data_IF_917653973790
#
_entry.id   IF_917653973790
#
_cell.length_a   1.000
_cell.length_b   1.000
_cell.length_c   1.000
_cell.angle_alpha   90.00
_cell.angle_beta   90.00
_cell.angle_gamma   90.00
#
_symmetry.space_group_name_H-M   'P 1'
#
loop_
_entity.id
_entity.type
_entity.pdbx_description
1 polymer ?
#
# COMPACT_ATOMS: atom_id res chain seq x y z
N UNK A 1 -4.95 3.32 -1.53
CA UNK A 1 -3.77 3.12 -1.98
C UNK A 1 -3.38 4.79 -2.17
N UNK A 2 -2.56 5.18 -1.74
CA UNK A 2 -1.32 6.52 -2.21
C UNK A 2 -1.87 6.42 -3.66
N UNK A 3 -0.93 5.98 -4.51
CA UNK A 3 -0.83 6.17 -5.80
C UNK A 3 -2.23 5.26 -5.90
N UNK A 4 -3.60 5.98 -6.96
CA UNK A 4 -4.56 5.31 -7.00
C UNK A 4 -4.27 4.16 -7.92
N UNK A 5 -4.94 3.24 -8.65
CA UNK A 5 -4.82 2.20 -8.94
C UNK A 5 -5.29 2.47 -10.48
N UNK A 6 -6.11 3.55 -10.61
CA UNK A 6 -6.58 3.75 -12.42
C UNK A 6 -5.44 4.80 -12.78
N UNK A 7 -4.73 5.78 -12.00
CA UNK A 7 -3.57 6.42 -12.17
C UNK A 7 -2.31 5.66 -12.08
N UNK A 8 -1.94 4.49 -11.52
CA UNK A 8 -0.96 3.52 -11.25
C UNK A 8 -1.18 2.13 -11.16
N UNK A 9 -1.71 1.74 -11.71
CA UNK A 9 -2.14 0.47 -12.30
C UNK A 9 -0.96 -0.98 -11.53
N UNK A 10 0.15 -0.23 -12.18
CA UNK A 10 1.12 -1.29 -11.39
C UNK A 10 1.98 -1.35 -10.46
N UNK A 11 1.17 0.04 -9.67
CA UNK A 11 1.51 0.14 -8.12
C UNK A 11 0.71 -0.63 -7.17
N UNK A 12 -0.10 -1.38 -7.59
CA UNK A 12 -1.62 -2.01 -7.53
C UNK A 12 -1.15 -2.91 -6.15
N UNK A 13 -0.24 -3.59 -6.19
CA UNK A 13 0.05 -4.48 -5.02
C UNK A 13 1.59 -4.29 -4.14
N UNK A 14 2.29 -2.94 -4.20
CA UNK A 14 2.72 -2.89 -4.02
C UNK A 14 2.79 -2.05 -2.10
N UNK A 15 3.15 -2.96 -1.19
CA UNK A 15 2.68 -3.29 0.32
C UNK A 15 2.82 -1.78 0.83
N UNK A 16 3.68 -0.72 0.54
CA UNK A 16 3.78 0.49 0.85
C UNK A 16 3.26 1.81 0.12
N UNK A 17 2.54 1.39 -0.92
CA UNK A 17 1.39 1.88 -1.64
C UNK A 17 -0.50 1.60 -0.99
N UNK A 18 -0.20 0.80 -0.03
CA UNK A 18 -1.81 0.24 0.38
C UNK A 18 -1.66 0.23 1.91
N UNK A 19 -2.84 0.76 2.44
CA UNK A 19 -2.54 1.24 3.74
C UNK A 19 -4.49 1.13 4.43
N UNK A 20 -4.89 0.79 5.74
CA UNK A 20 -6.13 0.77 6.28
C UNK A 20 -6.38 2.87 5.99
N UNK A 21 -7.55 2.75 5.65
CA UNK A 21 -8.01 4.09 5.99
C UNK A 21 -9.61 4.26 6.70
N UNK A 22 -9.82 5.30 7.47
CA UNK A 22 -11.13 5.34 7.73
C UNK A 22 -11.91 5.79 6.57
N UNK A 23 -13.71 5.48 6.42
CA UNK A 23 -14.06 6.27 5.78
C UNK A 23 -14.33 7.51 4.87
N UNK A 24 -14.39 8.48 6.20
CA UNK A 24 -14.32 9.87 6.07
C UNK A 24 -12.87 9.99 5.15
N UNK A 25 -12.18 9.53 5.71
CA UNK A 25 -10.86 9.86 5.19
C UNK A 25 -10.41 9.72 3.69
N UNK A 26 -10.94 8.28 3.09
CA UNK A 26 -10.85 7.62 1.85
C UNK A 26 -11.91 7.99 0.94
N UNK A 27 -13.26 8.07 1.29
CA UNK A 27 -14.42 8.61 0.52
C UNK A 27 -14.93 10.36 0.52
N UNK A 28 -14.83 10.33 1.37
CA UNK A 28 -15.08 12.46 1.66
C UNK A 28 -14.11 13.37 1.44
N UNK A 29 -12.92 12.66 2.10
CA UNK A 29 -11.66 14.09 1.86
C UNK A 29 -10.70 13.36 1.17
N UNK A 30 -11.10 12.64 -0.36
CA UNK A 30 -10.53 12.66 -1.49
C UNK A 30 -9.34 11.71 -1.26
N UNK A 31 -8.89 10.58 -0.32
CA UNK A 31 -8.29 9.70 -0.03
C UNK A 31 -7.30 10.58 1.16
N UNK A 32 -7.75 11.73 1.74
CA UNK A 32 -7.21 12.37 2.62
C UNK A 32 -5.27 12.84 2.35
N UNK A 33 -4.90 12.84 0.82
CA UNK A 33 -3.64 12.83 0.64
C UNK A 33 -2.69 13.22 1.17
N UNK A 34 -2.88 14.51 1.86
CA UNK A 34 -1.64 15.34 2.06
C UNK A 34 -1.49 14.80 3.74
N UNK A 35 -2.61 14.25 4.47
CA UNK A 35 -2.21 14.30 5.66
C UNK A 35 -1.31 12.18 5.43
N UNK A 36 -2.21 11.75 4.28
CA UNK A 36 -1.22 10.09 4.14
C UNK A 36 -0.06 10.31 3.41
N UNK A 37 0.42 11.07 3.04
CA UNK A 37 2.22 11.62 2.34
C UNK A 37 2.48 11.90 3.72
N UNK A 38 2.19 12.65 4.80
CA UNK A 38 3.09 12.90 5.91
C UNK A 38 3.02 11.54 6.76
N UNK A 39 2.13 10.70 6.93
CA UNK A 39 2.48 9.89 7.69
C UNK A 39 3.01 8.80 6.88
N UNK A 40 2.97 8.83 5.58
CA UNK A 40 4.22 7.77 4.86
C UNK A 40 5.57 8.41 5.06
N UNK A 41 6.00 9.77 4.82
CA UNK A 41 7.11 10.08 5.14
C UNK A 41 7.60 9.90 6.71
N UNK A 42 6.64 9.80 7.69
CA UNK A 42 7.25 9.98 8.82
C UNK A 42 7.70 8.25 9.24
N UNK A 43 6.60 7.90 8.47
CA UNK A 43 6.71 5.74 8.46
C UNK A 43 7.89 4.84 7.31
N UNK A 44 8.37 5.75 6.60
CA UNK A 44 9.04 5.18 4.98
C UNK A 44 10.20 6.17 4.83
N UNK A 45 10.30 7.22 5.30
CA UNK A 45 11.42 8.69 5.10
C UNK A 45 10.68 9.05 3.61
N UNK A 46 10.99 10.66 3.29
CA UNK A 46 10.96 11.36 2.19
C UNK A 46 11.06 10.92 0.83
N UNK A 47 12.52 10.31 0.90
CA UNK A 47 13.42 9.08 -1.01
C UNK A 47 12.32 8.17 -1.02
N UNK A 48 11.51 7.46 0.38
CA UNK A 48 11.02 6.08 -0.12
C UNK A 48 9.72 6.72 -0.83
N UNK A 49 8.78 7.78 -0.21
CA UNK A 49 7.56 9.02 -0.92
C UNK A 49 8.05 9.08 -2.10
N UNK A 50 8.69 9.84 -2.19
CA UNK A 50 9.66 10.47 -3.50
C UNK A 50 9.20 9.33 -4.87
N UNK A 51 10.19 8.58 -4.64
CA UNK A 51 10.42 7.17 -5.16
C UNK A 51 8.94 6.98 -5.60
N UNK A 52 7.91 6.51 -4.75
CA UNK A 52 6.99 6.10 -5.12
C UNK A 52 6.07 6.80 -6.00
N UNK A 53 5.97 7.88 -5.58
CA UNK A 53 5.76 9.69 -6.59
C UNK A 53 6.18 9.15 -8.05
N UNK A 54 7.36 9.05 -7.79
CA UNK A 54 7.87 9.10 -9.00
C UNK A 54 7.85 7.76 -10.02
N UNK A 55 7.65 6.78 -9.63
CA UNK A 55 7.64 5.31 -10.08
C UNK A 55 6.53 5.55 -10.97
N UNK A 56 6.94 5.35 -12.59
CA UNK A 56 5.88 5.29 -13.82
C UNK A 56 6.74 3.96 -14.74
N UNK A 57 7.45 2.98 -13.93
CA UNK A 57 7.66 1.75 -14.82
C UNK A 57 6.79 0.91 -14.47
N UNK A 58 5.80 0.71 -15.63
CA UNK A 58 4.95 -0.25 -16.16
C UNK A 58 5.35 -1.78 -15.57
N UNK A 59 4.24 -2.12 -15.22
CA UNK A 59 4.23 -3.42 -14.67
C UNK A 59 2.84 -4.25 -14.66
N UNK A 60 2.52 -5.55 -15.17
CA UNK A 60 1.27 -6.04 -15.45
C UNK A 60 1.52 -7.56 -14.78
N UNK A 61 0.35 -7.68 -13.58
CA UNK A 61 0.59 -8.76 -12.66
C UNK A 61 -0.15 -9.88 -13.36
N UNK A 62 0.59 -10.54 -13.41
CA UNK A 62 0.32 -12.57 -13.44
C UNK A 62 -0.73 -12.66 -12.36
N UNK A 63 -1.46 -13.97 -12.78
CA UNK A 63 -2.30 -14.33 -11.63
C UNK A 63 -0.85 -15.10 -10.98
N UNK A 64 -0.16 -15.78 -11.22
CA UNK A 64 0.71 -16.78 -10.62
C UNK A 64 1.63 -15.76 -8.95
N UNK A 65 1.84 -14.06 -9.69
CA UNK A 65 2.48 -13.17 -9.02
C UNK A 65 1.17 -12.90 -8.00
N UNK A 66 0.17 -12.88 -8.31
CA UNK A 66 -1.29 -12.65 -7.44
C UNK A 66 -1.22 -13.79 -6.51
N UNK A 67 -1.12 -15.15 -6.43
CA UNK A 67 -1.15 -15.97 -5.79
C UNK A 67 -0.19 -16.21 -5.04
N UNK A 68 0.80 -15.75 -4.84
CA UNK A 68 2.78 -15.77 -4.07
C UNK A 68 1.93 -14.23 -2.78
N UNK A 69 1.38 -13.09 -3.39
CA UNK A 69 1.49 -11.57 -2.78
C UNK A 69 0.37 -12.21 -1.44
N UNK A 70 -1.07 -12.90 -2.07
CA UNK A 70 -1.90 -13.38 -1.28
C UNK A 70 -1.29 -14.92 -0.25
N UNK A 71 -0.49 -15.38 -0.83
CA UNK A 71 0.29 -16.70 0.40
C UNK A 71 1.13 -16.10 1.36
N UNK A 72 1.57 -14.81 1.10
CA UNK A 72 2.54 -13.83 1.71
C UNK A 72 1.86 -13.31 2.82
N UNK A 73 0.56 -12.41 2.08
CA UNK A 73 -0.08 -11.43 3.43
C UNK A 73 -1.01 -12.58 4.40
N UNK A 74 -1.34 -13.93 4.13
CA UNK A 74 -1.79 -14.79 4.58
C UNK A 74 -0.61 -15.48 5.95
N UNK A 75 0.48 -15.39 5.36
CA UNK A 75 1.46 -15.76 6.42
C UNK A 75 1.75 -14.59 7.32
N UNK A 76 2.02 -13.28 6.93
CA UNK A 76 1.68 -12.47 7.78
C UNK A 76 1.06 -12.31 8.98
N UNK A 77 -0.41 -12.89 8.74
CA UNK A 77 -1.51 -12.46 9.62
C UNK A 77 -1.19 -13.72 10.95
N UNK A 78 -0.64 -14.64 9.88
CA UNK A 78 -0.97 -15.73 11.08
C UNK A 78 0.42 -16.00 12.31
N UNK A 79 1.45 -15.13 11.37
CA UNK A 79 2.48 -14.60 12.33
C UNK A 79 1.55 -13.05 13.46
N UNK A 80 1.74 -12.01 12.71
CA UNK A 80 0.86 -11.33 13.71
C UNK A 80 -0.04 -11.56 14.42
N UNK A 81 -1.08 -12.77 14.80
CA UNK A 81 -1.99 -13.35 15.52
C UNK A 81 -1.03 -14.25 16.35
N UNK A 82 0.17 -15.02 16.13
CA UNK A 82 0.81 -15.78 17.06
C UNK A 82 1.30 -14.80 17.94
N UNK A 83 2.02 -13.71 17.31
CA UNK A 83 2.37 -12.51 18.77
C UNK A 83 1.48 -11.96 19.28
N UNK A 84 0.34 -11.54 18.73
CA UNK A 84 -0.82 -11.11 19.55
C UNK A 84 -1.35 -11.80 20.49
N UNK A 85 -1.12 -13.12 20.64
CA UNK A 85 -1.52 -14.50 21.46
C UNK A 85 -0.38 -14.98 22.51
N UNK A 86 1.15 -14.58 22.68
CA UNK A 86 1.99 -14.85 23.20
C UNK A 86 2.11 -13.47 24.04
#
# INVERSE_FOLDING_TARGET
HYRSTAAAGHLRFTRFNIHLQCDVCNVYKSGNIEAYRTALVERYGEAAVLALENNNTPHRWTVEELKEIRLAALADLRALKKLEAA
#
